data_IF_250939985255
#
_entry.id   IF_250939985255
#
_cell.length_a   1.000
_cell.length_b   1.000
_cell.length_c   1.000
_cell.angle_alpha   90.00
_cell.angle_beta   90.00
_cell.angle_gamma   90.00
#
_symmetry.space_group_name_H-M   'P 1'
#
loop_
_entity.id
_entity.type
_entity.pdbx_description
1 polymer ?
#
# COMPACT_ATOMS: atom_id res chain seq x y z
N UNK A 1 -37.37 -13.38 -2.98
CA UNK A 1 -37.99 -12.51 -2.08
C UNK A 1 -36.84 -13.88 -0.94
N UNK A 2 -37.58 -14.68 -0.23
CA UNK A 2 -36.50 -15.35 0.56
C UNK A 2 -35.32 -16.16 -0.45
N UNK A 3 -35.58 -16.80 -1.69
CA UNK A 3 -34.24 -17.23 -2.00
C UNK A 3 -32.63 -15.76 -1.97
N UNK A 4 -33.23 -14.40 -2.40
CA UNK A 4 -32.71 -13.52 -2.57
C UNK A 4 -31.75 -13.71 -1.14
N UNK A 5 -32.64 -13.04 -0.12
CA UNK A 5 -32.47 -12.53 1.31
C UNK A 5 -30.97 -14.02 1.86
N UNK A 6 -31.13 -15.25 1.40
CA UNK A 6 -30.60 -16.25 1.73
C UNK A 6 -29.27 -16.26 1.04
N UNK A 7 -29.32 -15.89 0.00
CA UNK A 7 -27.64 -15.57 -1.16
C UNK A 7 -27.03 -14.43 -0.55
N UNK A 8 -27.66 -13.31 -0.21
CA UNK A 8 -26.85 -12.19 0.17
C UNK A 8 -26.48 -12.91 1.91
N UNK A 9 -27.08 -13.31 2.89
CA UNK A 9 -26.33 -14.00 4.12
C UNK A 9 -25.51 -15.16 3.42
N UNK A 10 -25.57 -15.93 2.81
CA UNK A 10 -24.40 -16.90 2.56
C UNK A 10 -22.78 -16.17 2.05
N UNK A 11 -23.44 -15.09 0.66
CA UNK A 11 -21.79 -14.15 0.13
C UNK A 11 -21.81 -13.44 1.25
N UNK A 12 -22.33 -12.89 2.32
CA UNK A 12 -21.84 -12.24 3.15
C UNK A 12 -20.82 -12.99 4.35
N UNK A 13 -21.41 -13.94 4.39
CA UNK A 13 -20.68 -14.95 5.27
C UNK A 13 -19.56 -15.43 4.92
N UNK A 14 -19.40 -15.99 3.41
CA UNK A 14 -18.58 -16.64 2.84
C UNK A 14 -17.20 -15.48 2.81
N UNK A 15 -17.22 -13.95 2.53
CA UNK A 15 -16.90 -13.03 2.60
C UNK A 15 -16.12 -12.57 4.00
N UNK A 16 -17.00 -12.42 4.75
CA UNK A 16 -16.65 -12.24 6.35
C UNK A 16 -15.79 -13.38 7.21
N UNK A 17 -16.20 -14.99 6.44
CA UNK A 17 -15.47 -15.61 6.88
C UNK A 17 -13.76 -15.70 5.87
N UNK A 18 -13.40 -15.59 4.95
CA UNK A 18 -12.50 -14.99 4.56
C UNK A 18 -11.72 -14.36 4.60
N UNK A 19 -12.03 -12.79 5.02
CA UNK A 19 -11.90 -11.89 5.69
C UNK A 19 -10.93 -12.36 7.32
N UNK A 20 -11.54 -12.84 8.22
CA UNK A 20 -11.42 -13.65 9.37
C UNK A 20 -10.19 -14.57 9.50
N UNK A 21 -10.18 -15.19 8.05
CA UNK A 21 -9.17 -16.52 8.05
C UNK A 21 -7.88 -15.77 7.42
N UNK A 22 -8.19 -14.24 6.79
CA UNK A 22 -6.92 -13.64 6.53
C UNK A 22 -6.16 -12.94 7.52
N UNK A 23 -7.30 -12.55 8.42
CA UNK A 23 -6.44 -11.41 9.54
C UNK A 23 -6.09 -12.72 10.48
N UNK A 24 -6.57 -13.94 10.90
CA UNK A 24 -6.12 -14.88 11.88
C UNK A 24 -5.11 -15.60 11.42
N UNK A 25 -4.67 -15.63 10.12
CA UNK A 25 -3.76 -16.96 9.49
C UNK A 25 -2.52 -15.40 9.18
N UNK A 26 -2.50 -14.42 8.97
CA UNK A 26 -1.72 -13.24 8.40
C UNK A 26 -0.99 -12.69 9.65
N UNK A 27 0.04 -12.52 10.64
CA UNK A 27 0.45 -11.56 11.36
C UNK A 27 0.38 -10.40 11.18
N UNK A 28 -0.15 -9.25 11.83
CA UNK A 28 -0.64 -7.90 12.10
C UNK A 28 1.26 -7.57 11.47
N UNK A 29 1.38 -6.60 11.23
CA UNK A 29 2.44 -5.30 10.90
C UNK A 29 2.61 -5.26 12.32
N UNK A 30 2.63 -4.86 13.40
CA UNK A 30 3.00 -4.93 14.59
C UNK A 30 3.50 -6.49 15.39
N UNK A 31 2.95 -7.19 15.19
CA UNK A 31 3.31 -8.71 15.56
C UNK A 31 4.73 -9.35 14.27
N UNK A 32 4.56 -8.93 12.58
CA UNK A 32 5.45 -8.75 12.37
C UNK A 32 7.21 -8.33 12.74
N UNK A 33 6.91 -7.16 13.25
CA UNK A 33 7.98 -6.01 13.45
C UNK A 33 8.30 -7.07 14.87
N UNK A 34 7.54 -7.26 16.04
CA UNK A 34 8.29 -7.89 17.00
C UNK A 34 8.61 -9.55 16.88
N UNK A 35 8.69 -10.41 16.09
CA UNK A 35 9.19 -11.48 15.72
C UNK A 35 10.37 -11.07 14.77
N UNK A 36 10.40 -9.86 13.89
CA UNK A 36 11.45 -9.17 13.11
C UNK A 36 12.98 -9.03 14.23
N UNK A 37 13.87 -9.36 13.58
CA UNK A 37 15.30 -9.47 14.57
C UNK A 37 15.46 -7.94 14.61
N UNK A 38 16.15 -7.16 15.42
CA UNK A 38 16.54 -5.77 15.60
C UNK A 38 17.57 -5.65 14.66
N UNK A 39 17.93 -5.99 13.72
CA UNK A 39 18.66 -5.73 12.49
C UNK A 39 17.68 -5.80 11.44
N UNK A 40 16.51 -6.48 11.00
CA UNK A 40 15.69 -6.30 10.24
C UNK A 40 14.67 -5.19 9.98
N UNK A 41 14.64 -4.83 11.52
CA UNK A 41 13.80 -3.31 11.96
C UNK A 41 14.95 -1.58 10.92
N UNK A 42 15.73 -2.01 11.49
CA UNK A 42 16.48 -0.77 11.08
C UNK A 42 16.56 -0.91 9.37
N UNK A 43 16.87 -2.25 8.71
CA UNK A 43 16.13 -2.05 7.43
C UNK A 43 14.74 -1.51 6.81
N UNK A 44 13.81 -2.14 7.91
CA UNK A 44 12.68 -1.80 7.15
C UNK A 44 12.25 -0.21 7.32
N UNK A 45 13.06 0.24 8.32
CA UNK A 45 12.76 1.96 9.01
C UNK A 45 13.46 2.79 7.60
N UNK A 46 14.58 2.05 7.06
CA UNK A 46 15.36 2.68 6.32
C UNK A 46 14.95 2.29 4.84
N UNK A 47 14.33 1.95 4.76
CA UNK A 47 13.78 1.71 3.27
C UNK A 47 11.92 2.11 3.12
N UNK A 48 11.69 2.55 4.45
CA UNK A 48 10.24 2.79 4.50
C UNK A 48 10.92 4.45 4.25
N UNK A 49 11.87 5.08 4.84
CA UNK A 49 11.74 6.27 5.03
C UNK A 49 12.26 6.84 3.35
N UNK A 50 13.11 5.76 2.79
CA UNK A 50 13.56 5.76 1.38
C UNK A 50 12.42 6.14 0.44
N UNK A 51 11.46 5.33 0.56
CA UNK A 51 10.31 5.02 -0.24
C UNK A 51 9.03 6.14 0.37
N UNK A 52 9.22 6.67 1.30
CA UNK A 52 8.58 8.41 1.44
C UNK A 52 8.81 9.02 0.84
N UNK A 53 10.78 9.13 0.79
CA UNK A 53 11.25 10.35 -0.12
C UNK A 53 11.38 10.14 -1.69
N UNK A 54 10.96 8.96 -2.23
CA UNK A 54 11.00 8.94 -3.59
C UNK A 54 9.23 9.48 -3.90
N UNK A 55 8.77 8.58 -2.90
CA UNK A 55 7.03 9.14 -3.07
C UNK A 55 6.73 10.63 -3.00
N UNK A 56 7.04 11.09 -2.60
CA UNK A 56 7.28 12.84 -2.10
C UNK A 56 8.29 13.66 -3.36
N UNK A 57 9.29 13.09 -4.05
CA UNK A 57 9.91 13.50 -5.14
C UNK A 57 9.03 13.02 -6.36
N UNK A 58 8.79 12.28 -6.30
CA UNK A 58 7.46 11.70 -7.52
C UNK A 58 6.64 12.67 -7.57
N UNK A 59 6.05 12.85 -6.30
CA UNK A 59 4.17 13.95 -6.79
C UNK A 59 4.70 15.20 -6.76
N UNK A 60 5.97 16.13 -5.70
CA UNK A 60 6.68 16.72 -6.84
C UNK A 60 6.90 17.28 -8.38
N UNK A 61 7.13 15.99 -8.64
CA UNK A 61 7.40 15.82 -10.39
C UNK A 61 5.76 16.00 -11.01
N UNK A 62 5.00 15.43 -10.77
CA UNK A 62 3.64 15.05 -11.44
C UNK A 62 3.07 16.75 -11.03
N UNK A 63 3.32 17.26 -9.75
CA UNK A 63 2.71 18.54 -9.62
C UNK A 63 3.49 19.85 -10.20
N UNK A 64 4.72 19.55 -10.74
CA UNK A 64 5.22 20.53 -11.37
C UNK A 64 5.44 19.93 -13.32
N UNK A 65 4.77 18.97 -13.37
CA UNK A 65 4.16 18.48 -14.75
C UNK A 65 2.63 18.74 -14.83
N UNK A 66 1.80 19.18 -13.87
CA UNK A 66 0.47 19.40 -14.01
C UNK A 66 0.62 21.23 -14.02
N UNK A 67 1.42 21.88 -13.63
CA UNK A 67 1.65 23.17 -13.90
C UNK A 67 2.34 23.43 -14.98
N UNK A 68 2.93 22.80 -15.51
CA UNK A 68 3.62 22.70 -16.98
C UNK A 68 2.70 22.12 -17.66
N UNK A 69 2.75 22.40 -18.96
CA UNK A 69 1.95 21.72 -20.67
C UNK A 69 2.63 20.41 -20.99
N UNK A 70 3.40 19.94 -20.03
CA UNK A 70 4.54 19.16 -20.51
C UNK A 70 4.07 18.26 -19.97
N UNK A 71 4.38 16.56 -20.26
CA UNK A 71 4.16 15.35 -19.71
C UNK A 71 4.90 14.92 -18.35
N UNK A 72 4.86 14.30 -17.67
CA UNK A 72 5.54 14.30 -16.29
C UNK A 72 6.89 13.32 -16.70
N UNK A 73 7.16 13.02 -18.03
CA UNK A 73 8.42 11.75 -18.08
C UNK A 73 9.31 12.91 -18.53
N UNK A 74 8.81 13.95 -19.32
CA UNK A 74 10.23 15.00 -19.95
C UNK A 74 10.71 15.58 -18.88
N UNK A 75 9.35 16.27 -17.61
CA UNK A 75 10.07 16.88 -16.42
C UNK A 75 11.58 16.37 -15.54
N UNK A 76 10.88 14.66 -15.83
CA UNK A 76 11.86 13.37 -15.01
C UNK A 76 13.16 13.25 -15.68
N UNK A 77 12.85 13.82 -16.66
CA UNK A 77 14.43 13.53 -17.78
C UNK A 77 15.13 14.72 -17.25
N UNK A 78 14.16 16.15 -17.13
CA UNK A 78 15.05 17.16 -17.24
C UNK A 78 15.96 17.33 -15.78
N UNK A 79 15.60 16.13 -14.64
CA UNK A 79 16.20 16.91 -13.76
C UNK A 79 16.66 15.89 -13.13
N UNK A 80 17.44 14.94 -14.33
CA UNK A 80 18.03 13.40 -13.89
C UNK A 80 19.28 13.98 -15.20
N UNK A 81 19.64 15.02 -15.82
CA UNK A 81 20.94 15.59 -16.49
C UNK A 81 21.56 16.81 -15.42
#
# INVERSE_FOLDING_TARGET
>A
MANELKVIVYMTAILGTGYGLMKYTVPDEEQIKKRLDPALRKEYDQIKAANREKGQKMMDLIREAAESDRPAWEVANQKRQ
#
